data_IF_202433205178
#
_entry.id   IF_202433205178
#
_cell.length_a   1.000
_cell.length_b   1.000
_cell.length_c   1.000
_cell.angle_alpha   90.00
_cell.angle_beta   90.00
_cell.angle_gamma   90.00
#
_symmetry.space_group_name_H-M   'P 1'
#
loop_
_entity.id
_entity.type
_entity.pdbx_description
1 polymer ?
#
# COMPACT_ATOMS: atom_id res chain seq x y z
N UNK A 1 -27.21 6.84 34.39
CA UNK A 1 -27.13 5.60 33.31
C UNK A 1 -27.23 6.19 32.58
N UNK A 2 -26.06 5.90 31.39
CA UNK A 2 -25.87 6.31 29.73
C UNK A 2 -26.98 5.00 29.07
N UNK A 3 -27.88 5.04 28.64
CA UNK A 3 -28.82 4.48 27.87
C UNK A 3 -28.03 4.65 26.39
N UNK A 4 -27.07 3.52 25.69
CA UNK A 4 -26.85 3.04 24.77
C UNK A 4 -28.24 2.75 23.66
N UNK A 5 -28.58 3.87 23.17
CA UNK A 5 -30.01 3.65 22.45
C UNK A 5 -29.62 3.28 21.10
N UNK A 6 -29.80 2.02 20.24
CA UNK A 6 -29.78 2.15 18.94
C UNK A 6 -30.77 2.46 17.66
N UNK A 7 -30.42 2.78 16.85
CA UNK A 7 -30.90 3.30 15.40
C UNK A 7 -32.42 2.91 15.72
N UNK A 8 -32.72 1.63 15.79
CA UNK A 8 -34.03 0.88 15.66
C UNK A 8 -34.84 1.45 16.76
N UNK A 9 -34.27 1.66 18.02
CA UNK A 9 -35.18 1.82 19.23
C UNK A 9 -35.50 3.33 18.82
N UNK A 10 -34.64 4.55 18.48
CA UNK A 10 -35.04 5.64 18.60
C UNK A 10 -36.31 5.91 17.82
N UNK A 11 -36.07 5.45 16.19
CA UNK A 11 -37.00 5.70 15.43
C UNK A 11 -38.81 5.11 15.75
N UNK A 12 -38.64 3.93 16.38
CA UNK A 12 -39.81 3.08 16.98
C UNK A 12 -40.64 4.28 17.80
N UNK A 13 -39.74 4.37 18.90
CA UNK A 13 -40.42 5.40 20.31
C UNK A 13 -40.88 6.60 19.69
N UNK A 14 -40.83 7.15 18.42
CA UNK A 14 -41.07 8.80 17.65
C UNK A 14 -42.42 8.78 17.08
N UNK A 15 -42.64 6.98 17.00
CA UNK A 15 -43.99 6.67 16.22
C UNK A 15 -44.07 7.49 14.64
N UNK A 16 -42.56 7.67 14.16
CA UNK A 16 -42.75 7.82 12.43
C UNK A 16 -43.04 6.60 11.80
N UNK A 17 -43.42 7.00 10.58
CA UNK A 17 -43.89 5.75 9.47
C UNK A 17 -42.60 5.66 9.12
N UNK A 18 -42.08 4.19 8.52
CA UNK A 18 -40.84 3.82 7.92
C UNK A 18 -40.78 4.50 6.92
N UNK A 19 -41.69 5.26 6.18
CA UNK A 19 -41.32 5.79 4.60
C UNK A 19 -40.55 7.61 4.69
N UNK A 20 -40.78 8.16 6.27
CA UNK A 20 -39.97 8.98 6.40
C UNK A 20 -38.82 9.23 7.06
N UNK A 21 -38.15 7.92 7.26
CA UNK A 21 -36.84 7.46 8.25
C UNK A 21 -36.11 8.08 7.06
N UNK A 22 -36.19 7.89 5.91
CA UNK A 22 -34.44 8.19 4.85
C UNK A 22 -34.39 9.89 4.97
N UNK A 23 -35.07 10.76 5.20
CA UNK A 23 -35.28 11.83 5.48
C UNK A 23 -34.82 12.63 6.37
N UNK A 24 -35.62 11.65 7.42
CA UNK A 24 -34.81 12.54 9.18
C UNK A 24 -33.61 11.71 9.25
N UNK A 25 -33.08 10.68 9.28
CA UNK A 25 -31.78 10.13 9.05
C UNK A 25 -30.56 10.93 8.68
N UNK A 26 -31.01 11.66 7.41
CA UNK A 26 -29.95 12.16 6.56
C UNK A 26 -29.72 13.85 7.11
N UNK A 27 -30.72 14.10 8.12
CA UNK A 27 -30.52 15.69 8.81
C UNK A 27 -29.15 15.76 9.57
N UNK A 28 -28.04 16.55 9.49
CA UNK A 28 -26.93 16.48 10.50
C UNK A 28 -27.42 16.08 11.70
N UNK A 29 -28.31 17.36 12.01
CA UNK A 29 -28.54 17.46 13.87
C UNK A 29 -29.23 15.75 14.15
N UNK A 30 -29.48 14.73 13.38
CA UNK A 30 -29.98 13.87 13.90
C UNK A 30 -29.40 12.69 13.56
N UNK A 31 -27.81 12.88 12.93
CA UNK A 31 -27.00 12.24 13.19
C UNK A 31 -26.45 12.18 14.66
N UNK A 32 -27.02 10.95 15.64
CA UNK A 32 -26.48 10.67 17.05
C UNK A 32 -24.83 10.82 16.79
N UNK A 33 -24.02 11.44 17.67
CA UNK A 33 -22.64 11.00 17.74
C UNK A 33 -22.76 9.62 17.89
N UNK A 34 -22.49 9.10 16.58
CA UNK A 34 -22.29 7.76 16.46
C UNK A 34 -20.69 7.47 16.86
N UNK A 35 -20.40 7.01 18.03
CA UNK A 35 -18.90 6.39 18.24
C UNK A 35 -18.80 5.48 17.60
N UNK A 36 -18.82 5.82 16.03
CA UNK A 36 -18.08 4.88 14.79
C UNK A 36 -16.82 4.77 15.59
N UNK A 37 -16.66 3.40 15.63
CA UNK A 37 -15.07 2.96 15.64
C UNK A 37 -14.01 3.60 14.37
N UNK A 38 -12.77 4.22 15.41
CA UNK A 38 -12.02 4.91 14.09
C UNK A 38 -11.91 4.01 13.16
N UNK A 39 -11.65 4.42 11.85
CA UNK A 39 -11.56 3.95 10.34
C UNK A 39 -9.78 4.05 10.22
N UNK A 40 -9.38 3.10 10.89
CA UNK A 40 -7.75 2.98 10.90
C UNK A 40 -7.18 2.52 9.26
N UNK A 41 -6.65 3.02 8.71
CA UNK A 41 -5.80 3.00 7.59
C UNK A 41 -4.60 3.01 7.15
N UNK A 42 -4.03 2.19 6.51
CA UNK A 42 -2.48 1.94 5.98
C UNK A 42 -2.74 2.34 4.71
N UNK A 43 -1.40 3.16 3.93
CA UNK A 43 -0.86 3.28 2.56
C UNK A 43 0.36 2.94 2.79
N UNK A 44 0.93 2.03 1.84
CA UNK A 44 2.40 1.11 1.68
C UNK A 44 2.49 2.13 0.15
N UNK A 45 4.00 3.27 0.27
CA UNK A 45 4.27 3.48 -1.03
C UNK A 45 5.82 3.03 -1.05
N UNK A 46 6.31 2.59 -2.71
CA UNK A 46 7.29 1.96 -2.67
C UNK A 46 7.72 3.33 -4.05
N UNK A 47 9.33 3.75 -3.65
CA UNK A 47 9.54 4.12 -4.53
C UNK A 47 11.52 3.19 -4.58
N UNK A 48 12.16 3.07 -6.41
CA UNK A 48 13.34 2.14 -6.03
C UNK A 48 14.59 2.46 -5.81
N UNK A 49 15.76 1.61 -5.48
CA UNK A 49 16.92 1.69 -6.17
C UNK A 49 17.84 2.93 -4.76
N UNK A 50 17.04 2.24 -3.45
CA UNK A 50 17.36 2.98 -2.39
C UNK A 50 17.98 4.46 -2.46
N UNK A 51 18.17 4.96 -1.27
CA UNK A 51 18.45 6.78 -1.18
C UNK A 51 19.95 6.97 -1.18
N UNK A 52 20.27 8.48 -1.16
CA UNK A 52 21.65 8.89 -0.45
C UNK A 52 21.80 8.99 1.02
N UNK A 53 22.68 8.14 1.45
CA UNK A 53 22.06 8.54 3.10
C UNK A 53 22.75 9.83 3.99
N UNK A 54 24.01 10.83 3.28
CA UNK A 54 24.02 11.55 3.93
C UNK A 54 22.71 12.56 4.51
N UNK A 55 21.81 12.49 2.72
CA UNK A 55 21.34 13.77 2.28
C UNK A 55 19.52 13.58 3.01
N UNK A 56 19.42 11.77 3.24
CA UNK A 56 18.13 11.32 3.55
C UNK A 56 18.35 11.39 5.22
N UNK A 57 18.93 10.74 6.11
CA UNK A 57 18.46 10.11 7.55
C UNK A 57 19.13 11.95 8.35
N UNK A 58 17.96 12.26 9.14
CA UNK A 58 18.24 13.34 10.48
C UNK A 58 19.84 12.90 10.72
N UNK A 59 20.54 13.29 11.65
CA UNK A 59 21.57 13.66 12.21
C UNK A 59 21.21 13.17 13.65
N UNK A 60 20.66 14.07 14.55
CA UNK A 60 19.66 14.09 15.76
C UNK A 60 18.52 12.85 16.03
N UNK A 61 18.38 12.42 17.23
CA UNK A 61 16.99 11.55 17.78
C UNK A 61 16.40 12.26 18.60
N UNK A 62 15.30 11.87 18.35
CA UNK A 62 13.86 12.42 19.32
C UNK A 62 12.89 13.46 18.82
N UNK A 63 12.73 14.31 19.25
CA UNK A 63 11.71 15.62 18.54
C UNK A 63 11.92 16.49 18.09
N UNK A 64 13.63 17.11 18.62
CA UNK A 64 14.43 17.86 17.69
C UNK A 64 15.07 17.51 16.92
N UNK A 65 14.80 17.03 15.82
CA UNK A 65 15.50 16.55 14.73
C UNK A 65 15.26 17.62 13.72
N UNK A 66 16.37 17.82 12.30
CA UNK A 66 16.36 18.43 11.15
C UNK A 66 16.14 17.57 9.84
N UNK A 67 15.13 17.69 9.46
CA UNK A 67 15.19 17.36 8.08
C UNK A 67 16.14 17.37 6.86
N UNK A 68 16.73 16.15 6.18
CA UNK A 68 17.86 16.58 5.55
C UNK A 68 16.96 16.96 3.59
N UNK A 69 18.04 17.33 3.06
CA UNK A 69 17.50 17.90 1.73
C UNK A 69 16.46 16.63 1.12
N UNK A 70 16.24 15.60 0.98
CA UNK A 70 15.40 14.65 0.40
C UNK A 70 14.06 14.26 1.58
N UNK A 71 14.41 14.65 2.50
CA UNK A 71 13.00 14.73 3.43
C UNK A 71 12.18 16.31 3.47
N UNK A 72 12.77 16.90 3.42
CA UNK A 72 12.23 18.54 3.66
C UNK A 72 10.92 18.83 2.83
N UNK A 73 10.50 18.07 1.83
CA UNK A 73 9.10 17.83 1.35
C UNK A 73 8.21 17.71 2.19
N UNK A 74 8.44 16.75 3.46
CA UNK A 74 7.39 16.36 4.61
C UNK A 74 7.14 17.60 5.74
N UNK A 75 8.21 18.21 5.61
CA UNK A 75 8.14 19.47 6.74
C UNK A 75 6.96 20.14 7.36
N UNK A 76 5.63 20.38 6.40
CA UNK A 76 4.63 20.44 6.76
C UNK A 76 4.05 19.58 7.71
N UNK A 77 4.91 18.07 7.95
CA UNK A 77 3.66 16.95 8.02
C UNK A 77 4.87 16.68 9.77
N UNK A 78 6.15 17.36 10.05
CA UNK A 78 6.52 16.77 10.47
C UNK A 78 6.56 16.52 12.05
N UNK A 79 5.17 17.46 12.47
CA UNK A 79 5.01 16.73 13.62
C UNK A 79 4.10 15.22 13.79
N UNK A 80 3.62 14.37 12.44
CA UNK A 80 3.29 13.81 12.12
C UNK A 80 3.98 12.39 11.21
N UNK A 81 5.11 13.06 11.33
CA UNK A 81 6.27 12.35 11.14
C UNK A 81 7.37 11.30 11.80
N UNK A 82 7.67 9.92 11.35
CA UNK A 82 8.72 9.24 11.74
C UNK A 82 9.25 8.68 10.96
N UNK A 83 10.62 8.93 11.54
CA UNK A 83 12.03 8.17 10.38
C UNK A 83 12.53 6.96 10.97
N UNK A 84 13.07 5.87 10.95
CA UNK A 84 13.20 4.98 11.59
C UNK A 84 14.55 3.99 10.83
N UNK A 85 15.30 5.13 11.25
CA UNK A 85 17.05 4.75 10.99
C UNK A 85 17.30 3.32 11.72
N UNK A 86 17.89 2.41 10.96
CA UNK A 86 18.53 1.23 11.73
C UNK A 86 17.19 0.31 11.44
N UNK A 87 16.55 0.32 11.14
CA UNK A 87 15.45 -1.12 10.61
C UNK A 87 16.11 -1.73 8.83
N UNK A 88 16.14 -2.97 9.37
CA UNK A 88 16.88 -3.32 7.92
C UNK A 88 16.53 -4.98 7.87
N UNK A 89 16.54 -5.05 6.30
CA UNK A 89 16.07 -6.21 5.86
C UNK A 89 17.13 -7.08 5.92
N UNK A 90 16.72 -8.06 6.70
CA UNK A 90 17.51 -8.87 7.07
C UNK A 90 17.53 -10.35 6.82
N UNK A 91 16.49 -10.55 5.62
CA UNK A 91 15.90 -12.02 5.09
C UNK A 91 17.10 -12.10 4.24
N UNK A 92 17.66 -13.17 4.18
CA UNK A 92 18.52 -13.94 2.88
C UNK A 92 18.27 -15.25 2.24
N UNK A 93 18.95 -16.02 1.30
CA UNK A 93 18.88 -16.52 0.35
C UNK A 93 18.50 -16.06 -1.12
N UNK A 94 17.88 -17.33 -2.14
CA UNK A 94 18.09 -16.50 -3.35
C UNK A 94 17.43 -15.35 -3.94
N UNK A 95 17.50 -15.44 -4.91
CA UNK A 95 17.99 -13.87 -5.58
C UNK A 95 18.67 -12.85 -5.56
N UNK A 96 18.70 -12.15 -6.50
CA UNK A 96 20.10 -10.59 -6.32
C UNK A 96 19.34 -9.92 -5.03
N UNK A 97 20.52 -8.84 -4.53
CA UNK A 97 19.61 -7.36 -4.23
C UNK A 97 18.87 -6.95 -3.86
N UNK A 98 17.91 -6.57 -5.50
CA UNK A 98 16.93 -6.03 -5.73
C UNK A 98 15.86 -6.79 -5.39
N UNK A 99 15.46 -8.03 -6.05
CA UNK A 99 14.88 -9.60 -5.99
C UNK A 99 14.42 -9.42 -4.16
N UNK A 100 15.45 -9.60 -3.50
CA UNK A 100 15.24 -10.23 -2.60
C UNK A 100 14.61 -8.95 -1.64
N UNK A 101 15.24 -7.64 -2.11
CA UNK A 101 14.74 -6.32 -1.27
C UNK A 101 13.50 -5.96 -1.63
N UNK A 102 13.18 -6.09 -2.69
CA UNK A 102 11.63 -5.46 -3.35
C UNK A 102 10.35 -6.73 -2.37
N UNK A 103 10.48 -8.19 -2.96
CA UNK A 103 9.72 -9.06 -3.04
C UNK A 103 9.92 -9.49 -1.09
N UNK A 104 11.10 -9.62 -0.73
CA UNK A 104 10.96 -9.75 1.06
C UNK A 104 9.99 -8.37 1.85
N UNK A 105 10.09 -7.50 1.23
CA UNK A 105 10.25 -6.05 1.58
C UNK A 105 8.50 -6.27 2.36
N UNK A 106 7.50 -6.89 2.10
CA UNK A 106 6.06 -6.65 2.61
C UNK A 106 6.29 -7.71 3.86
N UNK A 107 6.88 -8.93 2.97
CA UNK A 107 6.37 -10.55 3.11
C UNK A 107 7.38 -10.69 4.35
N UNK A 108 8.76 -10.11 4.70
CA UNK A 108 9.36 -10.38 5.55
C UNK A 108 9.97 -11.99 5.82
N UNK A 109 9.82 -12.34 4.14
CA UNK A 109 10.41 -14.02 4.21
C UNK A 109 11.06 -14.18 2.96
N UNK A 110 11.87 -15.31 2.80
CA UNK A 110 12.54 -15.31 1.94
C UNK A 110 12.07 -15.56 0.40
N UNK A 111 12.67 -15.88 -0.73
CA UNK A 111 12.16 -15.96 -1.73
C UNK A 111 11.94 -17.38 -2.11
N UNK A 112 11.09 -17.84 -3.22
CA UNK A 112 11.42 -19.68 -3.69
C UNK A 112 12.59 -19.86 -4.51
N UNK A 113 13.69 -20.70 -4.22
CA UNK A 113 13.94 -20.63 -5.75
C UNK A 113 13.65 -21.02 -7.13
N UNK A 114 13.94 -20.63 -8.25
CA UNK A 114 13.04 -19.84 -9.38
C UNK A 114 14.18 -20.29 -10.55
N UNK A 115 13.87 -19.59 -11.82
CA UNK A 115 14.73 -19.56 -12.95
C UNK A 115 14.63 -18.02 -13.54
N UNK A 116 14.08 -17.19 -12.72
CA UNK A 116 14.46 -15.68 -13.06
C UNK A 116 16.00 -15.63 -12.30
N UNK A 117 16.85 -14.97 -13.27
CA UNK A 117 18.34 -15.02 -13.16
C UNK A 117 18.20 -13.80 -12.86
N UNK A 118 18.74 -13.14 -11.34
CA UNK A 118 18.97 -11.70 -11.38
C UNK A 118 20.28 -11.17 -11.64
N UNK A 119 21.13 -10.27 -11.07
CA UNK A 119 22.43 -10.53 -11.32
C UNK A 119 23.81 -11.29 -11.17
N UNK A 120 24.38 -11.32 -10.35
CA UNK A 120 25.71 -12.76 -10.51
C UNK A 120 25.26 -13.22 -9.61
N UNK A 121 23.80 -13.55 -8.87
CA UNK A 121 23.26 -14.40 -7.89
C UNK A 121 23.05 -15.32 -8.21
N UNK A 122 22.05 -16.71 -7.41
CA UNK A 122 21.30 -17.68 -7.51
C UNK A 122 19.94 -17.03 -7.93
N UNK A 123 19.44 -17.66 -8.72
CA UNK A 123 17.80 -17.23 -9.29
C UNK A 123 17.06 -17.38 -8.16
N UNK A 124 15.80 -16.94 -8.32
CA UNK A 124 14.72 -16.66 -7.62
C UNK A 124 13.83 -16.66 -8.21
N UNK A 125 12.26 -17.48 -7.79
CA UNK A 125 11.13 -17.47 -7.69
C UNK A 125 10.54 -16.52 -6.97
N UNK A 126 9.44 -16.36 -6.92
CA UNK A 126 8.40 -15.50 -5.97
C UNK A 126 8.35 -15.64 -3.73
N UNK A 127 7.80 -14.80 -3.31
CA UNK A 127 8.52 -14.63 -2.01
C UNK A 127 7.45 -15.94 -1.48
N UNK A 128 7.67 -16.39 -0.24
CA UNK A 128 7.63 -17.33 -0.05
C UNK A 128 5.80 -17.47 1.03
N UNK A 129 5.53 -16.30 1.34
CA UNK A 129 4.42 -15.69 2.31
C UNK A 129 3.55 -14.84 1.91
N UNK A 130 2.53 -14.34 2.55
CA UNK A 130 1.90 -13.26 2.40
C UNK A 130 2.14 -12.04 2.75
N UNK A 131 1.96 -11.25 1.82
CA UNK A 131 2.82 -9.74 2.56
C UNK A 131 1.73 -9.34 3.63
N UNK A 132 2.30 -7.86 4.32
CA UNK A 132 1.47 -7.38 5.27
C UNK A 132 0.45 -6.83 5.01
N UNK A 133 0.20 -6.21 4.09
CA UNK A 133 -0.59 -5.23 3.07
C UNK A 133 -2.06 -6.06 2.97
N UNK A 134 -2.22 -7.02 2.79
CA UNK A 134 -3.09 -8.32 2.40
C UNK A 134 -2.86 -9.11 3.91
N UNK A 135 -2.29 -9.19 4.65
CA UNK A 135 -2.56 -9.99 6.22
C UNK A 135 -3.55 -8.70 6.77
N UNK A 136 -3.34 -7.57 6.85
CA UNK A 136 -3.76 -6.56 7.47
C UNK A 136 -5.43 -6.63 6.56
N UNK A 137 -5.05 -6.29 5.12
CA UNK A 137 -6.51 -6.58 4.47
C UNK A 137 -7.74 -8.05 5.11
N UNK A 138 -6.78 -9.02 5.33
CA UNK A 138 -7.62 -10.21 5.62
C UNK A 138 -8.10 -9.85 6.74
N UNK A 139 -7.27 -9.74 8.11
CA UNK A 139 -7.35 -8.92 9.35
C UNK A 139 -9.11 -8.42 9.29
N UNK A 140 -8.58 -7.20 8.53
CA UNK A 140 -10.01 -6.34 8.57
C UNK A 140 -11.37 -6.83 7.98
N UNK A 141 -11.08 -7.51 7.09
CA UNK A 141 -11.90 -8.15 6.00
C UNK A 141 -13.20 -8.98 6.57
N UNK A 142 -12.40 -9.42 7.95
CA UNK A 142 -13.35 -10.58 8.64
C UNK A 142 -13.98 -9.84 9.33
N UNK A 143 -13.78 -8.82 10.09
CA UNK A 143 -14.92 -8.44 10.55
C UNK A 143 -15.85 -7.11 10.02
N UNK A 144 -16.95 -7.33 10.14
CA UNK A 144 -18.29 -6.63 9.26
C UNK A 144 -18.17 -5.05 9.74
N UNK A 145 -17.83 -4.82 10.63
CA UNK A 145 -17.70 -3.20 11.18
C UNK A 145 -16.09 -2.56 10.90
N UNK A 146 -15.12 -3.51 10.03
CA UNK A 146 -14.28 -2.95 8.81
C UNK A 146 -13.88 -3.51 7.55
N UNK A 147 -14.47 -4.26 7.47
CA UNK A 147 -15.15 -4.57 6.33
C UNK A 147 -15.23 -3.36 5.41
N UNK A 148 -14.87 -3.58 3.73
CA UNK A 148 -15.24 -2.33 3.22
C UNK A 148 -14.97 -2.95 1.86
N UNK A 149 -15.63 -2.52 0.11
CA UNK A 149 -15.80 -2.80 -0.69
C UNK A 149 -14.47 -3.58 -1.43
N UNK A 150 -13.49 -3.42 -1.30
CA UNK A 150 -11.92 -3.87 -2.10
C UNK A 150 -11.18 -4.39 -1.05
N UNK A 151 -11.68 -4.01 0.15
CA UNK A 151 -10.21 -3.76 0.98
C UNK A 151 -8.83 -3.45 1.46
N UNK A 152 -8.22 -3.88 0.02
CA UNK A 152 -7.32 -3.10 -0.83
C UNK A 152 -7.36 -2.52 -1.89
N UNK A 153 -6.06 -1.49 -2.06
CA UNK A 153 -6.34 -1.18 -3.24
C UNK A 153 -4.39 -1.49 -3.88
N UNK A 154 -4.20 -2.02 -4.69
CA UNK A 154 -2.60 -2.27 -5.26
C UNK A 154 -2.70 -1.34 -6.36
N UNK A 155 -1.99 0.09 -6.00
CA UNK A 155 -1.71 0.77 -7.83
C UNK A 155 -0.35 0.84 -8.02
N UNK A 156 -0.15 1.07 -9.09
CA UNK A 156 1.15 1.43 -10.09
C UNK A 156 1.29 2.82 -10.34
N UNK A 157 2.43 3.15 -10.39
CA UNK A 157 3.23 4.20 -11.66
C UNK A 157 4.04 3.40 -12.08
N UNK A 158 4.10 3.25 -14.28
CA UNK A 158 5.11 2.53 -14.38
C UNK A 158 5.32 1.51 -14.07
N UNK A 159 5.07 0.76 -13.44
CA UNK A 159 5.12 -0.45 -13.26
C UNK A 159 4.96 -1.76 -14.57
N UNK A 160 6.02 -1.89 -14.94
CA UNK A 160 6.49 -2.99 -16.36
C UNK A 160 5.07 -4.36 -16.02
N UNK A 161 4.58 -4.78 -17.22
CA UNK A 161 3.70 -5.49 -17.58
C UNK A 161 4.48 -6.89 -17.05
N UNK A 162 5.82 -6.96 -17.17
CA UNK A 162 6.90 -8.17 -16.82
C UNK A 162 6.34 -8.98 -15.97
N UNK A 163 5.66 -9.78 -15.68
CA UNK A 163 5.49 -10.78 -14.24
C UNK A 163 6.89 -11.31 -13.40
N UNK A 164 7.37 -10.76 -12.57
CA UNK A 164 8.91 -11.18 -12.00
C UNK A 164 9.15 -10.78 -10.60
N UNK A 165 10.02 -11.11 -9.88
CA UNK A 165 10.73 -11.01 -8.80
C UNK A 165 11.16 -9.40 -8.32
N UNK A 166 11.10 -8.99 -9.37
CA UNK A 166 11.74 -7.54 -9.47
C UNK A 166 10.75 -6.74 -9.54
N UNK A 167 9.31 -7.57 -9.71
CA UNK A 167 8.21 -6.39 -10.16
C UNK A 167 6.88 -6.35 -8.99
N UNK A 168 7.03 -7.14 -8.20
CA UNK A 168 6.21 -6.88 -7.30
C UNK A 168 6.86 -7.18 -5.58
N UNK A 169 5.87 -6.61 -5.26
CA UNK A 169 5.87 -6.46 -3.40
C UNK A 169 4.76 -6.46 -2.90
N UNK A 170 3.17 -7.03 -3.21
CA UNK A 170 2.09 -7.16 -2.91
C UNK A 170 2.25 -8.86 -2.92
N UNK A 171 1.49 -9.63 -1.91
CA UNK A 171 1.50 -10.63 -2.06
C UNK A 171 0.27 -11.57 -1.43
N UNK A 172 -0.68 -11.89 -1.72
CA UNK A 172 -1.99 -12.67 -1.44
C UNK A 172 -1.45 -13.71 -0.59
N UNK A 173 -0.04 -14.88 -0.51
CA UNK A 173 0.14 -15.96 -0.17
C UNK A 173 1.20 -15.96 -0.65
N UNK A 174 1.78 -17.22 -0.38
CA UNK A 174 3.23 -18.16 -1.02
C UNK A 174 2.88 -17.93 -2.19
N UNK A 175 4.26 -17.71 -2.56
CA UNK A 175 4.18 -17.59 -4.74
C UNK A 175 2.78 -17.05 -5.35
N UNK A 176 2.14 -16.23 -4.21
CA UNK A 176 0.98 -15.55 -4.87
C UNK A 176 1.22 -14.12 -5.25
N UNK A 177 1.69 -13.54 -5.90
CA UNK A 177 2.15 -12.29 -6.63
C UNK A 177 0.64 -11.41 -6.55
N UNK A 178 0.68 -9.78 -6.26
CA UNK A 178 -0.28 -9.26 -7.05
C UNK A 178 -0.06 -8.19 -7.70
N UNK A 179 -0.47 -8.32 -9.23
CA UNK A 179 -0.35 -6.98 -9.99
C UNK A 179 -0.74 -5.48 -9.53
N UNK A 180 0.04 -4.49 -9.53
CA UNK A 180 -0.62 -3.24 -9.19
C UNK A 180 -1.76 -2.57 -10.43
N UNK A 181 -2.77 -1.55 -10.47
CA UNK A 181 -3.69 -1.17 -11.67
C UNK A 181 -2.51 0.00 -11.51
N UNK A 182 -1.66 -0.24 -13.32
CA UNK A 182 -0.96 0.43 -13.32
C UNK A 182 -1.33 2.07 -14.11
N UNK A 183 -2.81 1.69 -14.12
CA UNK A 183 -3.41 2.58 -15.55
C UNK A 183 -4.52 3.54 -14.74
N UNK A 184 -4.86 4.35 -14.22
CA UNK A 184 -5.47 5.40 -13.47
C UNK A 184 -6.97 5.44 -14.16
N UNK A 185 -7.19 4.95 -15.31
CA UNK A 185 -8.53 4.93 -15.76
C UNK A 185 -9.05 3.65 -15.70
N UNK A 186 -8.40 2.36 -15.41
CA UNK A 186 -8.69 1.69 -15.23
C UNK A 186 -8.89 1.30 -13.63
N UNK A 187 -7.85 2.24 -12.42
CA UNK A 187 -8.43 2.62 -11.26
C UNK A 187 -10.16 2.89 -11.09
N UNK A 188 -10.06 4.36 -11.83
CA UNK A 188 -11.27 4.74 -11.91
C UNK A 188 -12.54 3.69 -12.45
N UNK A 189 -12.31 3.21 -13.95
CA UNK A 189 -13.57 2.00 -13.48
C UNK A 189 -13.53 0.94 -12.80
N UNK A 190 -12.89 0.58 -12.07
CA UNK A 190 -12.97 -0.63 -10.53
C UNK A 190 -13.76 0.55 -9.77
N UNK A 191 -13.34 1.50 -9.24
CA UNK A 191 -14.14 2.16 -8.46
C UNK A 191 -15.04 2.55 -8.66
N UNK A 192 -15.52 3.17 -9.88
CA UNK A 192 -16.72 3.72 -10.35
C UNK A 192 -17.80 3.91 -11.08
N UNK A 193 -16.84 2.53 -11.92
CA UNK A 193 -17.96 1.41 -12.95
C UNK A 193 -19.21 1.36 -13.30
N UNK A 194 -20.21 1.79 -13.92
CA UNK A 194 -21.77 0.95 -14.24
C UNK A 194 -21.87 -0.47 -14.15
N UNK A 195 -23.09 -1.19 -12.96
CA UNK A 195 -23.53 -1.95 -13.09
C UNK A 195 -24.07 -2.78 -14.02
N UNK A 196 -24.15 -1.94 -15.59
CA UNK A 196 -24.47 -3.28 -16.19
C UNK A 196 -23.05 -4.07 -16.78
N UNK A 197 -22.34 -3.17 -16.80
CA UNK A 197 -20.53 -4.07 -17.39
C UNK A 197 -20.45 -5.53 -16.49
N UNK A 198 -21.22 -5.38 -15.18
CA UNK A 198 -20.52 -6.30 -13.98
C UNK A 198 -21.53 -7.25 -14.38
N UNK A 199 -23.03 -7.50 -15.05
CA UNK A 199 -23.57 -8.30 -15.08
C UNK A 199 -22.95 -9.34 -16.63
N UNK A 200 -22.84 -8.62 -17.28
CA UNK A 200 -22.09 -9.74 -18.47
C UNK A 200 -20.86 -10.08 -17.88
N UNK A 201 -20.17 -9.27 -17.25
CA UNK A 201 -18.52 -9.78 -16.56
C UNK A 201 -19.28 -10.94 -15.41
N UNK A 202 -19.88 -10.99 -14.74
CA UNK A 202 -20.46 -11.85 -13.78
C UNK A 202 -20.68 -13.58 -14.53
N UNK A 203 -21.73 -13.15 -15.67
CA UNK A 203 -22.40 -14.06 -16.60
C UNK A 203 -20.90 -15.05 -17.69
N UNK A 204 -19.65 -13.92 -17.68
CA UNK A 204 -18.46 -15.05 -17.89
C UNK A 204 -17.64 -15.39 -17.18
N UNK A 205 -17.76 -15.18 -15.91
CA UNK A 205 -16.61 -15.91 -14.74
C UNK A 205 -17.34 -16.70 -14.47
N UNK A 206 -18.24 -16.84 -14.76
CA UNK A 206 -19.41 -18.12 -14.13
C UNK A 206 -19.24 -19.05 -14.89
N UNK A 207 -19.19 -19.03 -16.55
CA UNK A 207 -18.31 -19.79 -17.35
C UNK A 207 -17.24 -20.36 -17.26
N UNK A 208 -16.29 -19.34 -17.46
CA UNK A 208 -14.48 -19.70 -16.77
C UNK A 208 -14.69 -20.24 -15.39
N UNK A 209 -15.72 -20.06 -14.43
CA UNK A 209 -15.41 -21.21 -13.13
C UNK A 209 -15.49 -22.89 -13.46
N UNK A 210 -16.82 -23.00 -14.28
CA UNK A 210 -17.39 -24.07 -15.50
C UNK A 210 -16.34 -25.01 -16.00
N UNK A 211 -15.60 -24.06 -16.67
CA UNK A 211 -14.34 -24.34 -17.41
C UNK A 211 -13.26 -24.82 -16.35
N UNK A 212 -13.00 -24.16 -15.69
CA UNK A 212 -11.61 -24.67 -15.02
C UNK A 212 -12.59 -26.12 -14.32
N UNK A 213 -13.62 -25.88 -13.63
CA UNK A 213 -13.86 -27.45 -13.44
C UNK A 213 -13.82 -28.37 -13.73
N UNK A 214 -14.38 -28.39 -15.51
CA UNK A 214 -14.61 -29.72 -15.66
C UNK A 214 -13.11 -30.19 -16.56
N UNK A 215 -12.23 -29.04 -16.87
CA UNK A 215 -10.88 -29.17 -16.85
C UNK A 215 -9.71 -30.08 -15.99
N UNK A 216 -10.17 -29.60 -14.21
CA UNK A 216 -9.58 -29.84 -13.16
C UNK A 216 -10.15 -31.05 -12.71
N UNK A 217 -11.25 -32.00 -13.60
CA UNK A 217 -11.45 -32.94 -13.84
C UNK A 217 -11.02 -34.08 -14.60
N UNK A 218 -10.17 -33.46 -15.92
CA UNK A 218 -9.81 -34.32 -16.65
C UNK A 218 -7.91 -34.29 -16.91
N UNK A 219 -7.22 -33.25 -15.84
CA UNK A 219 -6.16 -33.23 -15.25
C UNK A 219 -5.12 -34.37 -14.30
N UNK A 220 -3.59 -34.26 -14.01
CA UNK A 220 -3.16 -34.23 -13.01
C UNK A 220 -3.39 -33.78 -12.24
N UNK A 221 -2.58 -34.01 -10.50
CA UNK A 221 -2.72 -33.39 -9.35
C UNK A 221 -1.98 -32.35 -9.08
N UNK A 222 -0.93 -32.21 -10.23
CA UNK A 222 0.02 -31.13 -10.18
C UNK A 222 -0.97 -29.75 -11.01
N UNK A 223 -1.23 -30.05 -12.29
CA UNK A 223 -2.36 -29.17 -12.60
C UNK A 223 -3.46 -28.66 -12.09
N UNK A 224 -3.90 -29.65 -11.50
CA UNK A 224 -5.49 -29.29 -10.66
C UNK A 224 -5.04 -28.31 -9.59
N UNK A 225 -4.37 -28.70 -8.97
CA UNK A 225 -3.75 -27.32 -7.69
C UNK A 225 -3.95 -26.11 -8.01
N UNK A 226 -2.95 -26.13 -9.73
CA UNK A 226 -2.89 -24.90 -10.80
C UNK A 226 -4.31 -24.41 -10.53
N UNK A 227 -5.47 -25.10 -11.16
CA UNK A 227 -6.53 -24.38 -11.70
C UNK A 227 -7.59 -24.48 -10.69
N UNK A 228 -7.68 -24.68 -9.23
CA UNK A 228 -7.84 -24.76 -7.88
C UNK A 228 -7.71 -23.56 -7.89
N UNK A 229 -6.56 -22.89 -7.73
CA UNK A 229 -6.00 -21.22 -7.52
C UNK A 229 -6.72 -20.54 -8.21
N UNK A 230 -6.38 -20.62 -9.63
CA UNK A 230 -7.34 -19.50 -10.28
C UNK A 230 -8.76 -19.79 -10.48
N UNK A 231 -9.24 -20.64 -10.01
CA UNK A 231 -11.13 -20.71 -9.41
C UNK A 231 -11.43 -19.92 -8.16
N UNK A 232 -9.74 -20.24 -7.15
CA UNK A 232 -10.31 -19.04 -6.00
C UNK A 232 -10.22 -17.54 -6.85
N UNK A 233 -9.53 -17.02 -7.54
CA UNK A 233 -9.38 -15.87 -8.28
C UNK A 233 -10.52 -15.24 -8.81
N UNK A 234 -11.21 -16.08 -9.49
CA UNK A 234 -12.49 -16.19 -10.35
C UNK A 234 -13.45 -15.81 -9.24
N UNK A 235 -13.40 -16.61 -8.31
CA UNK A 235 -14.42 -16.38 -6.95
C UNK A 235 -14.49 -15.50 -6.33
N UNK A 236 -13.00 -14.70 -5.78
CA UNK A 236 -13.11 -13.68 -5.05
C UNK A 236 -13.12 -12.53 -6.59
N UNK A 237 -13.51 -12.77 -7.27
CA UNK A 237 -14.06 -11.33 -8.48
C UNK A 237 -15.31 -11.60 -8.61
N UNK A 238 -15.97 -12.81 -8.55
CA UNK A 238 -17.29 -12.77 -8.69
C UNK A 238 -17.76 -12.10 -7.25
N UNK A 239 -17.27 -12.40 -5.95
CA UNK A 239 -17.53 -11.72 -4.98
C UNK A 239 -17.81 -10.29 -4.79
N UNK A 240 -16.50 -9.84 -5.46
CA UNK A 240 -16.31 -8.33 -5.63
C UNK A 240 -17.28 -7.76 -6.29
N UNK A 241 -17.76 -8.09 -7.45
CA UNK A 241 -18.62 -7.67 -8.18
C UNK A 241 -20.25 -7.60 -7.99
N UNK A 242 -20.49 -8.93 -6.79
CA UNK A 242 -21.33 -8.95 -6.67
C UNK A 242 -22.08 -7.55 -4.90
N UNK A 243 -20.61 -7.39 -4.04
CA UNK A 243 -20.70 -6.20 -3.52
C UNK A 243 -21.09 -5.10 -4.24
N UNK A 244 -20.65 -5.14 -5.71
CA UNK A 244 -21.06 -3.92 -6.38
C UNK A 244 -21.84 -3.42 -6.47
N UNK A 245 -22.97 -4.27 -6.92
CA UNK A 245 -24.80 -4.22 -7.12
C UNK A 245 -25.22 -3.52 -5.75
N UNK A 246 -25.13 -3.36 -4.38
CA UNK A 246 -25.65 -3.22 -3.19
C UNK A 246 -25.20 -1.70 -2.89
N UNK A 247 -24.54 -0.74 -3.37
CA UNK A 247 -23.86 0.22 -3.13
C UNK A 247 -24.43 1.39 -3.91
N UNK A 248 -25.48 1.53 -4.50
CA UNK A 248 -26.00 2.58 -5.74
C UNK A 248 -25.79 4.02 -5.41
N UNK A 249 -25.20 4.56 -4.19
CA UNK A 249 -25.25 5.92 -3.86
C UNK A 249 -24.03 6.32 -3.36
N UNK A 250 -23.00 6.98 -4.51
CA UNK A 250 -21.73 7.02 -3.79
C UNK A 250 -21.82 8.56 -3.14
N UNK A 251 -21.54 9.07 -1.75
CA UNK A 251 -22.05 9.69 -0.90
C UNK A 251 -21.09 11.10 -0.89
N UNK A 252 -19.80 11.13 -2.42
CA UNK A 252 -18.86 11.95 -2.37
C UNK A 252 -19.00 12.15 -3.73
N UNK A 253 -18.40 13.79 -4.20
CA UNK A 253 -17.94 13.65 -5.49
C UNK A 253 -16.83 12.91 -6.39
N UNK A 254 -17.33 12.57 -7.30
CA UNK A 254 -16.56 11.53 -8.46
C UNK A 254 -15.22 12.77 -9.05
N UNK A 255 -14.29 12.19 -8.67
CA UNK A 255 -13.36 12.61 -9.48
C UNK A 255 -13.13 12.67 -11.15
N UNK A 256 -12.59 13.99 -11.62
CA UNK A 256 -12.61 14.00 -13.09
C UNK A 256 -10.91 13.43 -13.31
N UNK A 257 -10.75 12.60 -14.31
CA UNK A 257 -9.46 12.81 -14.51
C UNK A 257 -9.03 12.83 -15.91
N UNK A 258 -8.10 13.61 -15.99
CA UNK A 258 -7.72 14.53 -17.45
C UNK A 258 -7.91 13.30 -18.46
N UNK A 259 -8.71 13.51 -19.45
CA UNK A 259 -8.78 12.66 -20.46
C UNK A 259 -6.76 12.46 -21.48
N UNK A 260 -6.93 10.99 -21.85
CA UNK A 260 -5.51 11.45 -22.82
C UNK A 260 -4.14 10.74 -22.69
N UNK A 261 -3.97 11.28 -20.81
CA UNK A 261 -2.87 10.66 -20.51
C UNK A 261 -2.47 9.32 -20.90
N UNK A 262 -1.18 9.30 -21.78
CA UNK A 262 -0.26 8.21 -22.19
C UNK A 262 0.11 7.93 -20.85
N UNK A 263 0.42 5.74 -20.73
CA UNK A 263 1.09 5.29 -19.82
C UNK A 263 2.66 5.66 -20.25
N UNK A 264 3.16 6.72 -20.14
CA UNK A 264 4.70 7.19 -20.63
C UNK A 264 5.35 7.91 -19.39
N UNK A 265 6.98 7.77 -19.71
CA UNK A 265 8.27 8.42 -18.76
C UNK A 265 7.57 9.78 -18.52
N UNK A 266 7.32 10.61 -19.61
CA UNK A 266 7.07 11.76 -19.05
C UNK A 266 6.03 12.51 -18.71
N UNK A 267 4.90 11.16 -18.96
CA UNK A 267 3.69 11.52 -17.76
C UNK A 267 3.57 10.91 -16.53
N UNK A 268 4.85 10.20 -16.11
CA UNK A 268 4.81 9.65 -14.81
C UNK A 268 4.26 10.75 -13.51
N UNK A 269 4.86 12.31 -13.72
CA UNK A 269 4.15 12.67 -12.81
C UNK A 269 2.97 12.83 -12.78
N UNK A 270 1.66 12.90 -13.69
CA UNK A 270 0.71 13.17 -14.15
C UNK A 270 -0.12 11.74 -13.48
N UNK A 271 0.43 10.43 -13.97
CA UNK A 271 -0.11 9.75 -13.31
C UNK A 271 0.03 9.45 -11.70
N UNK A 272 0.79 9.47 -11.47
CA UNK A 272 1.20 9.24 -10.12
C UNK A 272 0.32 10.17 -9.09
N UNK A 273 0.31 11.57 -9.91
CA UNK A 273 -0.82 12.59 -9.28
C UNK A 273 -2.08 11.86 -9.19
N UNK A 274 -2.42 11.33 -10.57
CA UNK A 274 -4.16 10.73 -10.52
C UNK A 274 -4.07 9.75 -9.62
N UNK A 275 -3.23 8.43 -9.68
CA UNK A 275 -3.20 7.48 -8.56
C UNK A 275 -3.75 7.69 -7.10
N UNK A 276 -2.78 8.74 -6.41
CA UNK A 276 -2.79 9.41 -5.25
C UNK A 276 -4.48 9.96 -5.09
N UNK A 277 -4.61 10.67 -6.09
CA UNK A 277 -6.11 11.17 -6.03
C UNK A 277 -7.28 10.50 -5.97
N UNK A 278 -6.76 9.15 -6.89
CA UNK A 278 -8.14 8.00 -6.70
C UNK A 278 -8.05 7.30 -5.67
N UNK A 279 -6.77 6.94 -5.19
CA UNK A 279 -6.90 6.44 -3.40
C UNK A 279 -7.33 7.34 -2.80
N UNK A 280 -7.02 8.67 -2.62
CA UNK A 280 -7.30 9.35 -1.84
C UNK A 280 -9.17 9.37 -1.58
N UNK A 281 -9.81 9.37 -2.74
CA UNK A 281 -11.34 9.46 -3.36
C UNK A 281 -11.47 8.41 -2.38
N UNK A 282 -11.04 6.99 -2.93
CA UNK A 282 -11.95 5.61 -2.23
C UNK A 282 -11.58 5.29 -0.97
N UNK A 283 -10.82 6.43 -0.19
CA UNK A 283 -10.63 6.15 1.03
C UNK A 283 -11.95 7.21 1.97
N UNK A 284 -12.07 7.90 1.09
CA UNK A 284 -13.50 9.51 1.20
C UNK A 284 -14.06 8.39 1.22
N UNK A 285 -14.74 7.62 0.12
CA UNK A 285 -15.83 6.66 -0.24
C UNK A 285 -15.82 5.33 0.72
N UNK A 286 -15.22 5.43 1.30
CA UNK A 286 -14.74 4.11 2.50
C UNK A 286 -14.82 2.46 1.69
N UNK A 287 -14.48 3.02 0.71
CA UNK A 287 -14.11 1.67 -0.49
C UNK A 287 -12.90 0.64 -0.19
N UNK A 288 -12.06 1.02 0.84
CA UNK A 288 -10.64 0.50 1.30
C UNK A 288 -10.25 0.64 2.83
N UNK A 289 -9.34 -0.03 3.30
CA UNK A 289 -8.76 0.16 4.29
C UNK A 289 -7.18 0.57 4.62
N UNK A 290 -6.49 -0.92 3.03
CA UNK A 290 -5.78 -0.72 3.10
C UNK A 290 -5.06 -0.25 1.30
N UNK A 291 -4.08 0.23 1.08
CA UNK A 291 -3.68 0.57 -0.40
C UNK A 291 -2.05 0.10 -0.30
N UNK A 292 -1.58 0.14 -1.79
CA UNK A 292 -0.37 -0.25 -2.10
C UNK A 292 0.21 0.89 -2.97
N UNK A 293 1.05 1.91 -3.18
CA UNK A 293 1.38 2.67 -4.58
C UNK A 293 3.51 2.06 -4.83
N UNK A 294 2.81 1.62 -5.80
CA UNK A 294 4.71 1.17 -6.04
C UNK A 294 4.67 1.81 -7.19
N UNK A 295 5.69 3.14 -7.04
CA UNK A 295 6.17 3.69 -8.14
C UNK A 295 7.53 2.39 -8.98
N UNK A 296 7.65 1.80 -10.10
CA UNK A 296 8.33 1.36 -11.30
C UNK A 296 8.42 -0.08 -10.85
N UNK A 297 9.81 -0.17 -10.19
CA UNK A 297 10.46 -1.74 -10.14
C UNK A 297 11.34 -1.89 -9.54
N UNK A 298 11.90 -2.39 -8.54
CA UNK A 298 13.29 -2.49 -7.98
C UNK A 298 14.84 -1.96 -8.92
N UNK A 299 14.32 -2.80 -10.21
CA UNK A 299 15.31 -1.97 -11.19
C UNK A 299 14.87 -1.15 -12.39
N UNK A 300 14.29 -0.06 -11.90
CA UNK A 300 13.10 0.45 -12.96
C UNK A 300 14.11 1.60 -13.11
N UNK A 301 14.34 2.05 -15.05
CA UNK A 301 14.48 2.85 -15.54
C UNK A 301 14.07 4.53 -15.90
N UNK A 302 13.31 4.54 -14.98
CA UNK A 302 12.75 6.09 -15.41
C UNK A 302 14.08 6.81 -15.82
N UNK A 303 13.32 7.43 -16.94
CA UNK A 303 14.35 9.13 -16.97
C UNK A 303 13.64 10.42 -16.52
N UNK A 304 14.25 10.86 -15.62
CA UNK A 304 13.19 11.77 -14.65
C UNK A 304 14.09 13.12 -15.71
N UNK A 305 13.10 13.18 -16.92
CA UNK A 305 13.44 14.54 -17.87
C UNK A 305 13.08 16.26 -16.98
N UNK A 306 11.62 15.89 -16.38
CA UNK A 306 11.22 16.97 -15.50
C UNK A 306 12.07 17.14 -14.48
N UNK A 307 12.98 16.68 -14.03
CA UNK A 307 13.65 16.78 -13.03
C UNK A 307 15.56 17.80 -13.48
N UNK A 308 15.68 17.89 -15.47
CA UNK A 308 16.25 17.81 -16.13
C UNK A 308 17.52 16.63 -16.08
N UNK A 309 17.10 15.36 -15.97
CA UNK A 309 17.80 14.26 -15.43
C UNK A 309 17.79 13.32 -16.89
N UNK A 310 18.60 13.25 -17.56
CA UNK A 310 18.60 12.14 -19.09
C UNK A 310 18.79 10.86 -18.70
N UNK A 311 19.43 10.62 -17.89
CA UNK A 311 20.09 9.31 -17.60
C UNK A 311 19.03 8.31 -16.91
N UNK A 312 19.38 6.64 -16.30
CA UNK A 312 18.24 5.86 -16.20
C UNK A 312 18.27 6.00 -14.53
N UNK A 313 17.28 6.10 -13.62
CA UNK A 313 17.73 6.12 -12.47
C UNK A 313 18.38 4.96 -12.17
N UNK A 314 17.84 3.36 -12.23
CA UNK A 314 18.29 2.31 -11.39
C UNK A 314 20.38 2.64 -11.94
N UNK A 315 20.42 3.29 -13.58
CA UNK A 315 22.08 3.25 -13.58
C UNK A 315 23.00 3.86 -13.02
N UNK A 316 22.04 5.28 -12.42
CA UNK A 316 22.47 6.31 -11.98
C UNK A 316 23.04 5.52 -10.24
N UNK A 317 21.85 4.81 -10.04
CA UNK A 317 22.03 4.27 -8.46
C UNK A 317 23.47 3.56 -7.93
N UNK A 318 24.10 3.12 -9.14
CA UNK A 318 24.92 2.27 -9.57
C UNK A 318 26.39 3.20 -9.51
N UNK A 319 26.16 4.41 -8.94
CA UNK A 319 27.30 5.48 -9.59
C UNK A 319 28.29 5.43 -7.98
N UNK A 320 29.38 5.71 -8.45
CA UNK A 320 30.25 5.30 -6.87
C UNK A 320 30.20 6.79 -6.52
N UNK A 321 30.33 6.91 -4.73
CA UNK A 321 29.90 8.58 -3.96
C UNK A 321 30.83 9.21 -4.07
N UNK A 322 32.01 8.55 -5.23
CA UNK A 322 33.15 9.93 -5.45
C UNK A 322 32.67 10.88 -7.00
N UNK A 323 31.20 10.48 -7.36
CA UNK A 323 30.49 10.92 -8.42
C UNK A 323 29.40 12.05 -7.71
N UNK A 324 30.01 13.22 -7.25
CA UNK A 324 28.73 14.26 -7.08
C UNK A 324 28.06 14.31 -8.05
N UNK A 325 28.07 15.01 -9.24
CA UNK A 325 27.26 14.95 -9.96
C UNK A 325 26.00 14.04 -10.11
N UNK A 326 26.94 12.26 -9.74
CA UNK A 326 25.37 11.52 -10.03
C UNK A 326 24.63 11.82 -8.26
N UNK A 327 25.59 11.94 -7.37
CA UNK A 327 25.13 11.96 -6.18
C UNK A 327 23.86 13.14 -6.14
N UNK A 328 24.34 13.95 -6.44
CA UNK A 328 23.16 15.38 -6.75
C UNK A 328 21.88 15.00 -7.36
N UNK A 329 22.28 13.96 -8.70
CA UNK A 329 20.98 14.02 -9.39
C UNK A 329 20.05 12.48 -8.52
N UNK A 330 20.59 11.56 -7.89
CA UNK A 330 19.79 10.99 -7.11
C UNK A 330 19.51 11.66 -5.55
N UNK A 331 19.78 12.56 -5.13
CA UNK A 331 19.49 13.40 -3.70
C UNK A 331 17.92 14.21 -4.99
N UNK A 332 18.61 14.58 -5.88
CA UNK A 332 17.05 15.51 -6.56
C UNK A 332 15.67 14.03 -7.41
N UNK A 333 15.88 12.87 -7.30
CA UNK A 333 15.29 11.97 -7.63
C UNK A 333 14.75 11.52 -6.51
N UNK A 334 15.30 11.13 -4.99
CA UNK A 334 14.76 10.79 -3.87
C UNK A 334 14.05 11.75 -3.53
N UNK A 335 14.37 13.10 -3.60
CA UNK A 335 13.66 13.99 -3.14
C UNK A 335 12.44 14.55 -3.63
N UNK A 336 12.17 14.10 -5.00
CA UNK A 336 10.55 14.31 -5.99
C UNK A 336 9.61 12.55 -5.67
N UNK A 337 10.81 11.87 -5.16
CA UNK A 337 9.43 10.33 -4.49
C UNK A 337 8.69 10.85 -3.22
N UNK A 338 10.00 11.83 -2.18
CA UNK A 338 9.60 11.94 -0.92
C UNK A 338 7.76 13.39 -1.52
N UNK A 339 8.61 14.27 -2.89
CA UNK A 339 7.18 14.90 -3.34
C UNK A 339 5.82 14.53 -3.00
N UNK A 340 6.30 13.28 -3.99
CA UNK A 340 4.84 12.43 -4.48
C UNK A 340 3.77 11.90 -2.63
N UNK A 341 4.87 11.92 -1.64
CA UNK A 341 4.48 11.29 -0.21
C UNK A 341 3.38 12.25 0.09
N UNK A 342 4.48 13.64 0.20
CA UNK A 342 4.13 15.04 0.93
C UNK A 342 2.86 15.14 0.13
N UNK A 343 2.81 14.91 -1.24
CA UNK A 343 1.61 14.78 -1.99
C UNK A 343 0.52 14.27 -1.77
N UNK A 344 0.51 13.41 -1.56
CA UNK A 344 -0.25 12.30 -0.45
C UNK A 344 -0.83 12.46 0.65
N UNK A 345 0.47 12.68 1.56
CA UNK A 345 -0.39 13.46 2.54
C UNK A 345 -0.97 14.56 2.49
N UNK A 346 -0.48 15.82 1.97
CA UNK A 346 -1.49 16.61 1.62
C UNK A 346 -2.79 16.08 1.52
N UNK A 347 -2.78 15.88 0.53
CA UNK A 347 -4.72 14.85 -0.15
C UNK A 347 -5.47 14.53 0.87
N UNK A 348 -4.49 13.93 1.75
CA UNK A 348 -5.08 13.30 2.96
C UNK A 348 -6.22 13.84 4.26
N UNK A 349 -4.84 15.03 4.14
CA UNK A 349 -5.05 15.94 5.87
C UNK A 349 -6.16 17.33 4.88
N UNK A 350 -5.91 17.39 3.76
CA UNK A 350 -6.94 18.18 3.09
C UNK A 350 -8.45 17.44 2.97
N UNK A 351 -8.64 16.28 3.05
CA UNK A 351 -9.73 15.57 2.86
C UNK A 351 -10.48 15.42 4.36
N UNK A 352 -12.04 15.75 4.65
CA UNK A 352 -12.37 14.95 5.65
C UNK A 352 -12.25 13.94 6.03
N UNK A 353 -12.24 13.36 7.35
CA UNK A 353 -13.26 11.74 8.09
C UNK A 353 -14.43 11.89 7.38
N UNK A 354 -14.48 10.64 6.22
CA UNK A 354 -15.78 10.55 6.37
C UNK A 354 -16.77 9.37 7.35
N UNK A 355 -17.75 10.18 7.83
CA UNK A 355 -18.41 10.30 9.22
C UNK A 355 -17.62 10.16 10.98
N UNK A 356 -16.57 11.06 10.58
CA UNK A 356 -15.74 11.11 11.64
C UNK A 356 -15.38 12.63 11.81
N UNK A 357 -14.50 13.05 12.66
CA UNK A 357 -14.19 14.08 12.93
C UNK A 357 -12.40 14.30 12.29
N UNK A 358 -11.97 15.18 12.07
CA UNK A 358 -10.50 15.59 11.80
C UNK A 358 -10.65 15.06 9.97
N UNK A 359 -9.16 14.85 9.73
CA UNK A 359 -9.15 14.82 8.08
C UNK A 359 -8.62 13.17 8.46
N UNK A 360 -8.76 12.36 6.89
CA UNK A 360 -8.05 11.28 6.25
C UNK A 360 -6.45 11.00 7.02
N UNK A 361 -6.01 12.00 7.02
CA UNK A 361 -4.36 11.85 7.22
C UNK A 361 -4.55 11.24 9.07
N UNK A 362 -5.44 12.01 9.69
CA UNK A 362 -5.49 11.96 11.42
C UNK A 362 -5.90 10.16 11.53
N UNK A 363 -6.50 9.69 10.28
CA UNK A 363 -6.88 7.70 10.82
C UNK A 363 -5.97 7.28 9.78
N UNK A 364 -5.05 7.81 8.79
CA UNK A 364 -4.57 6.68 7.75
C UNK A 364 -2.28 6.53 8.37
N UNK A 365 -1.92 5.96 8.29
CA UNK A 365 -0.81 6.35 8.22
C UNK A 365 0.06 5.46 6.96
N UNK A 366 0.77 6.76 6.62
CA UNK A 366 1.28 6.30 4.91
C UNK A 366 2.81 5.48 5.91
N UNK A 367 3.45 4.51 5.28
CA UNK A 367 4.42 3.73 5.09
C UNK A 367 5.15 4.27 4.02
N UNK A 368 6.29 4.80 3.61
CA UNK A 368 6.99 5.57 2.48
C UNK A 368 8.24 4.34 2.82
N UNK A 369 8.67 3.49 1.73
CA UNK A 369 9.83 2.73 1.80
C UNK A 369 10.42 2.51 0.40
N UNK A 370 11.52 1.51 0.87
CA UNK A 370 12.14 1.40 -0.85
C UNK A 370 13.04 -0.08 -0.54
N UNK A 371 13.52 -0.67 -1.27
CA UNK A 371 13.84 -2.34 -1.45
C UNK A 371 15.46 -2.31 -0.75
N UNK A 372 16.37 -1.08 -0.98
CA UNK A 372 17.46 -0.62 -0.66
C UNK A 372 18.12 0.54 0.63
N UNK A 373 18.76 0.04 1.52
CA UNK A 373 19.23 1.01 2.10
C UNK A 373 20.71 2.42 1.72
N UNK A 374 21.16 1.93 0.14
CA UNK A 374 21.90 2.16 -0.77
C UNK A 374 22.21 1.67 -1.92
N UNK A 375 21.84 2.80 -2.88
CA UNK A 375 21.66 2.02 -4.68
C UNK A 375 23.20 1.00 -4.63
N UNK A 376 24.25 1.84 -5.10
CA UNK A 376 25.46 0.86 -5.66
C UNK A 376 26.29 0.24 -4.37
N UNK A 377 25.97 -0.14 -3.31
CA UNK A 377 26.21 -1.46 -2.62
C UNK A 377 25.13 -2.26 -2.12
N UNK A 378 24.25 -2.31 -2.80
CA UNK A 378 22.72 -2.86 -2.87
C UNK A 378 22.99 -3.10 -0.94
N UNK A 379 22.81 -2.60 -0.12
CA UNK A 379 22.70 -2.50 0.99
C UNK A 379 21.21 -2.89 1.78
N UNK A 380 20.69 -4.08 2.40
CA UNK A 380 19.71 -4.08 2.85
C UNK A 380 19.78 -3.55 4.61
N UNK A 381 20.87 -2.67 4.79
CA UNK A 381 20.58 -2.66 5.91
C UNK A 381 20.29 -0.95 5.57
N UNK A 382 19.34 -0.72 7.38
CA UNK A 382 19.01 0.76 7.12
C UNK A 382 18.17 1.05 6.09
N UNK A 383 17.05 0.12 6.15
CA UNK A 383 16.06 0.72 4.68
C UNK A 383 15.33 1.53 5.17
N UNK A 384 14.77 2.97 4.07
CA UNK A 384 14.16 4.40 3.99
C UNK A 384 12.88 4.28 4.46
N UNK A 385 12.40 3.50 5.86
CA UNK A 385 11.24 3.39 6.80
C UNK A 385 11.41 4.93 6.86
N UNK A 386 9.86 5.61 6.76
CA UNK A 386 9.58 6.94 6.99
C UNK A 386 7.80 6.78 7.18
N UNK A 387 7.65 7.20 8.18
CA UNK A 387 6.12 6.95 8.22
C UNK A 387 5.30 8.61 8.06
N UNK A 388 3.98 8.60 7.88
CA UNK A 388 3.37 9.79 7.89
C UNK A 388 2.04 9.56 8.37
N UNK A 389 1.38 10.29 9.21
CA UNK A 389 0.30 10.76 9.80
C UNK A 389 -0.15 9.57 11.09
N UNK A 390 -1.57 9.72 11.15
CA UNK A 390 -2.10 9.30 12.83
C UNK A 390 -2.44 8.21 12.83
N UNK A 391 -2.75 6.95 11.55
CA UNK A 391 -3.64 5.90 11.59
C UNK A 391 -3.58 4.52 12.79
N UNK A 392 -2.41 4.63 13.41
CA UNK A 392 -2.10 3.70 14.64
C UNK A 392 -1.46 3.95 15.63
N UNK A 393 -1.82 5.61 16.01
CA UNK A 393 -1.77 5.97 17.46
C UNK A 393 0.10 5.57 17.53
N UNK A 394 0.88 5.83 16.88
CA UNK A 394 1.78 5.89 17.07
C UNK A 394 2.98 7.67 17.63
N UNK A 395 3.71 7.49 18.69
CA UNK A 395 3.95 8.77 19.03
C UNK A 395 4.77 9.65 17.70
N UNK A 396 4.14 10.18 16.95
CA UNK A 396 5.20 10.54 15.88
C UNK A 396 5.79 12.27 16.08
N UNK A 397 6.09 12.89 15.29
CA UNK A 397 7.11 13.92 15.68
C UNK A 397 8.41 13.68 15.90
N UNK A 398 9.44 12.28 15.55
CA UNK A 398 10.25 12.21 16.00
C UNK A 398 11.27 11.55 15.16
N UNK A 399 12.59 11.54 14.82
CA UNK A 399 13.47 10.63 14.73
C UNK A 399 14.17 9.64 15.37
N UNK A 400 13.88 8.32 15.01
CA UNK A 400 14.35 7.11 15.67
C UNK A 400 15.25 6.30 15.57
N UNK A 401 16.44 5.88 16.00
CA UNK A 401 17.91 5.51 15.69
C UNK A 401 17.43 3.48 16.71
N UNK A 402 17.69 2.87 15.26
CA UNK A 402 17.91 1.40 16.05
C UNK A 402 18.75 0.67 15.88
N UNK A 403 19.25 -0.64 16.28
CA UNK A 403 21.04 -1.33 16.62
C UNK A 403 20.62 -1.74 15.28
N UNK A 404 20.16 -1.54 14.03
CA UNK A 404 20.19 -2.83 12.97
C UNK A 404 19.24 -3.75 12.79
N UNK A 405 18.47 -3.36 13.63
CA UNK A 405 17.27 -4.56 13.97
C UNK A 405 16.38 -4.66 12.48
N UNK A 406 15.73 -6.02 12.92
CA UNK A 406 15.03 -6.53 11.43
C UNK A 406 13.79 -6.39 11.45
N UNK A 407 13.49 -6.02 9.98
CA UNK A 407 11.96 -5.27 9.39
C UNK A 407 11.08 -5.99 9.89
N UNK A 408 11.32 -7.18 9.84
CA UNK A 408 9.67 -8.40 10.51
C UNK A 408 9.10 -7.54 11.53
N UNK A 409 10.01 -6.94 12.72
CA UNK A 409 9.50 -6.65 13.76
C UNK A 409 8.78 -5.28 13.69
N UNK A 410 8.79 -4.76 12.61
CA UNK A 410 8.23 -3.20 12.43
C UNK A 410 6.91 -3.98 11.49
N UNK A 411 6.93 -4.74 10.48
CA UNK A 411 5.83 -5.57 10.19
C UNK A 411 5.20 -5.86 10.79
N UNK A 412 5.09 -6.73 12.54
CA UNK A 412 4.53 -6.91 13.55
C UNK A 412 3.88 -5.41 14.18
N UNK A 413 4.64 -4.80 14.63
CA UNK A 413 4.20 -3.58 14.92
C UNK A 413 2.98 -3.09 13.72
N UNK A 414 3.25 -3.18 12.74
CA UNK A 414 1.84 -2.54 11.89
C UNK A 414 0.54 -3.23 11.93
N UNK A 415 0.70 -4.24 11.83
CA UNK A 415 -0.27 -5.00 12.26
C UNK A 415 -1.41 -5.33 13.64
N UNK A 416 -0.16 -5.22 14.68
CA UNK A 416 -0.55 -4.83 16.01
C UNK A 416 -1.52 -3.32 15.95
N UNK A 417 -0.91 -2.63 15.27
CA UNK A 417 -1.11 -1.33 15.28
C UNK A 417 -3.47 -1.40 14.73
N UNK A 418 -3.20 -2.36 14.08
CA UNK A 418 -4.83 -2.67 14.24
C UNK A 418 -5.42 -4.09 15.24
N UNK A 419 -4.68 -3.65 15.79
CA UNK A 419 -5.43 -4.79 16.92
C UNK A 419 -4.93 -6.12 16.75
N UNK A 420 -4.65 -6.40 15.35
CA UNK A 420 -3.56 -8.00 15.10
C UNK A 420 -2.55 -8.25 15.81
N UNK A 421 -2.63 -8.87 16.99
CA UNK A 421 -1.21 -9.60 17.66
C UNK A 421 -0.83 -10.75 17.03
N UNK A 422 -0.30 -10.71 15.90
CA UNK A 422 0.68 -11.44 15.76
C UNK A 422 1.84 -11.73 16.57
N UNK A 423 1.89 -13.23 16.71
CA UNK A 423 3.46 -13.46 17.50
C UNK A 423 4.41 -13.33 16.63
N UNK A 424 4.57 -13.72 15.34
CA UNK A 424 5.62 -13.82 14.43
C UNK A 424 5.23 -13.44 12.93
N UNK A 425 5.91 -12.85 11.88
CA UNK A 425 5.69 -12.73 10.88
C UNK A 425 6.76 -12.56 10.09
N UNK A 426 6.43 -13.06 8.56
CA UNK A 426 7.39 -13.59 7.34
C UNK A 426 8.73 -14.49 8.23
N UNK A 427 9.85 -14.52 8.22
CA UNK A 427 10.65 -15.45 8.43
C UNK A 427 10.58 -15.66 10.19
N UNK A 428 10.51 -16.37 11.14
CA UNK A 428 10.56 -16.33 12.21
C UNK A 428 11.43 -16.30 13.48
N UNK A 429 12.83 -16.23 12.32
CA UNK A 429 13.89 -16.19 12.95
C UNK A 429 14.35 -14.58 13.20
N UNK A 430 13.57 -13.74 12.86
CA UNK A 430 13.77 -12.60 13.28
C UNK A 430 12.73 -11.63 13.96
N UNK A 431 11.65 -12.71 13.97
CA UNK A 431 10.63 -12.45 15.41
C UNK A 431 10.92 -12.45 16.70
N UNK A 432 12.07 -12.77 17.21
CA UNK A 432 12.11 -13.43 18.62
C UNK A 432 12.34 -12.50 19.69
N UNK A 433 12.42 -11.14 19.15
CA UNK A 433 12.50 -9.62 20.43
C UNK A 433 11.23 -9.53 20.09
N UNK A 434 9.83 -10.06 19.31
CA UNK A 434 8.41 -9.05 19.46
C UNK A 434 8.77 -8.36 18.07
N UNK A 435 7.25 -7.20 18.57
CA UNK A 435 7.12 -5.98 17.32
C UNK A 435 8.07 -5.23 17.67
N UNK A 436 8.29 -4.25 17.04
CA UNK A 436 9.27 -2.89 17.16
C UNK A 436 8.84 -1.80 18.22
N UNK A 437 10.11 -1.95 19.10
CA UNK A 437 9.56 -1.20 20.62
C UNK A 437 10.23 0.69 20.01
N UNK A 438 8.88 1.23 20.87
CA UNK A 438 9.29 3.07 20.54
C UNK A 438 8.46 3.68 20.29
N UNK A 439 7.28 3.03 19.25
CA UNK A 439 6.70 3.41 18.45
C UNK A 439 5.01 4.12 19.11
N UNK A 440 4.76 3.91 20.27
CA UNK A 440 3.97 4.24 21.23
C UNK A 440 4.49 4.93 22.09
#
# INVERSE_FOLDING_TARGET
>A
MSLTRNRREFVRDLGISAAAVPFLLNLPSLSFANQGKRKQRIVFVFSPNGIVPKDFWPDEEGSEFKLKEILKPLEPFKKQLLTLHGVCDKIRGDGDGHMRGIGCLLTGIELYPGNVQGGSDTPAGWAKGISIDQEIRNYLQKDPATKTRFGSLELGVMVPDRADTWTRWSYAGANKPIAPIDDPYQVFNKLYGRAKDNEALASVLDIVKDDLKKVGDRVGTADKKLLDEHAAFVREMEKELKEQKAVATVGHAVPQLEPGVRRDNDNMPKIAKAQIDLMVNSFAADFARVASLQITNSVGMPRMKWLDINEGHHELSHEPDSNEKAQEKLVKINKWYCEQVAYLAKRLSETKEPGGNGSLLDNTLIVWTNELGKGNSHTMDNIPFVLVGGGLDFKTGRSLKYPKVPHNRLLMSLAHGFGHHVKAFGNPNHCAAGALTGLV
#
